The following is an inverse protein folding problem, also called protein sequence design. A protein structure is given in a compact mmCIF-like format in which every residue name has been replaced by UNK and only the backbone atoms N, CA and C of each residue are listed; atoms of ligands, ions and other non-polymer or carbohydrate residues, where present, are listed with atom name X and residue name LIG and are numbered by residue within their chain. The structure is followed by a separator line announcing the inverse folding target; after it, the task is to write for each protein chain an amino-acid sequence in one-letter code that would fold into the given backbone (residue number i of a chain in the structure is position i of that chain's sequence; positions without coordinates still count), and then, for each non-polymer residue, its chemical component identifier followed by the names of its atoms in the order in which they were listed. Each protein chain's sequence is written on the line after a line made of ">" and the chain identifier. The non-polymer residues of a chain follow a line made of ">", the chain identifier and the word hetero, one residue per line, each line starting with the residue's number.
data_IF_856460596232
#
_entry.id   IF_856460596232
#
_cell.length_a   1.000
_cell.length_b   1.000
_cell.length_c   1.000
_cell.angle_alpha   90.00
_cell.angle_beta   90.00
_cell.angle_gamma   90.00
#
_symmetry.space_group_name_H-M   'P 1'
#
loop_
_entity.id
_entity.type
_entity.pdbx_description
1 polymer ?
#
# COMPACT_ATOMS: atom_id res chain seq x y z
N UNK A 1 13.48 16.29 63.67
CA UNK A 1 13.61 14.80 63.11
C UNK A 1 12.48 14.37 62.63
N UNK A 2 11.36 13.64 63.20
CA UNK A 2 10.40 13.63 62.62
C UNK A 2 9.06 14.35 61.27
N UNK A 3 9.26 15.31 61.86
CA UNK A 3 8.57 16.18 60.80
C UNK A 3 9.48 16.50 59.08
N UNK A 4 10.94 16.70 59.83
CA UNK A 4 11.25 16.79 58.42
C UNK A 4 11.27 15.18 57.21
N UNK A 5 11.32 14.05 58.70
CA UNK A 5 10.99 12.74 57.21
C UNK A 5 9.59 13.00 56.68
N UNK A 6 8.49 13.31 57.34
CA UNK A 6 7.04 13.47 56.64
C UNK A 6 6.79 14.54 55.32
N UNK A 7 8.43 16.01 55.68
CA UNK A 7 8.14 16.46 54.53
C UNK A 7 8.34 15.99 53.11
N UNK A 8 9.89 15.62 53.57
CA UNK A 8 10.01 14.60 52.58
C UNK A 8 9.83 13.54 52.00
N UNK A 9 8.97 12.88 52.83
CA UNK A 9 7.59 11.88 51.92
C UNK A 9 6.65 12.54 51.25
N UNK A 10 5.85 13.97 51.49
CA UNK A 10 4.95 14.55 50.73
C UNK A 10 5.39 14.96 49.68
N UNK A 11 6.90 15.43 49.65
CA UNK A 11 7.81 16.27 48.66
C UNK A 11 7.52 15.15 47.23
N UNK A 12 8.79 13.46 47.69
CA UNK A 12 8.61 12.57 46.90
C UNK A 12 6.97 12.21 46.42
N UNK A 13 6.21 12.09 47.02
CA UNK A 13 4.37 11.99 46.73
C UNK A 13 4.48 12.69 45.43
N UNK A 14 4.66 14.06 45.74
CA UNK A 14 4.49 15.15 44.86
C UNK A 14 5.05 14.71 43.43
N UNK A 15 6.10 14.78 43.53
CA UNK A 15 7.28 14.48 42.21
C UNK A 15 6.46 13.31 41.61
N UNK A 16 5.84 12.32 42.13
CA UNK A 16 5.65 10.94 41.67
C UNK A 16 4.51 11.17 40.40
N UNK A 17 3.93 11.95 40.60
CA UNK A 17 2.47 12.60 39.75
C UNK A 17 3.07 13.26 37.89
N UNK A 18 4.66 13.71 38.08
CA UNK A 18 4.81 14.37 36.95
C UNK A 18 5.36 13.36 35.56
N UNK A 19 4.33 13.05 34.75
CA UNK A 19 4.41 12.35 33.76
C UNK A 19 4.92 13.53 32.35
N UNK A 20 6.16 13.81 32.17
CA UNK A 20 6.68 14.82 31.51
C UNK A 20 6.11 13.74 29.63
N UNK A 21 6.08 12.76 29.79
CA UNK A 21 5.54 12.35 28.30
C UNK A 21 3.87 13.25 28.07
N UNK A 22 3.48 13.05 28.88
CA UNK A 22 1.83 13.82 29.02
C UNK A 22 2.03 15.20 28.56
N UNK A 23 2.64 16.01 28.67
CA UNK A 23 2.92 17.86 28.33
C UNK A 23 3.16 17.98 26.87
N UNK A 24 2.16 17.90 26.37
CA UNK A 24 1.76 18.48 24.53
C UNK A 24 2.20 17.49 23.53
N UNK A 25 1.97 16.04 24.46
CA UNK A 25 1.82 15.24 23.17
C UNK A 25 0.58 14.69 23.30
N UNK A 26 0.36 14.89 21.84
CA UNK A 26 -1.86 14.52 21.19
C UNK A 26 -1.50 12.52 21.51
N UNK A 27 -0.13 11.79 21.64
CA UNK A 27 -0.59 11.00 21.47
C UNK A 27 -0.14 9.77 22.30
N UNK A 28 -0.98 8.49 22.61
CA UNK A 28 -0.76 8.03 23.78
C UNK A 28 0.15 7.39 24.34
N UNK A 29 0.67 7.27 25.71
CA UNK A 29 1.94 6.78 25.80
C UNK A 29 2.20 5.33 25.74
N UNK A 30 1.77 4.66 25.61
CA UNK A 30 1.30 2.86 24.96
C UNK A 30 1.89 2.69 24.26
N UNK A 31 2.35 3.49 23.28
CA UNK A 31 2.75 3.82 21.95
C UNK A 31 4.43 3.50 21.30
N UNK A 32 4.63 3.64 22.20
CA UNK A 32 6.36 3.91 22.21
C UNK A 32 7.19 2.68 21.61
N UNK A 33 6.39 1.78 21.64
CA UNK A 33 7.27 0.22 21.11
C UNK A 33 6.82 -0.09 19.53
N UNK A 34 5.87 0.67 18.94
CA UNK A 34 5.64 0.39 17.35
C UNK A 34 6.08 1.95 16.74
N UNK A 35 6.01 1.25 15.27
CA UNK A 35 6.84 2.65 14.46
C UNK A 35 5.76 3.14 13.51
N UNK A 36 4.92 3.90 14.53
CA UNK A 36 3.91 4.54 13.98
C UNK A 36 3.99 5.91 13.33
N UNK A 37 3.83 6.38 12.16
CA UNK A 37 3.76 8.01 11.56
C UNK A 37 2.85 8.73 11.30
N UNK A 38 2.86 9.27 12.32
CA UNK A 38 2.01 10.39 12.42
C UNK A 38 1.98 11.99 11.44
N UNK A 39 0.82 11.47 11.08
CA UNK A 39 1.01 12.80 9.38
C UNK A 39 -0.57 13.58 9.43
N UNK A 40 -0.48 15.05 8.94
CA UNK A 40 -1.94 15.83 8.79
C UNK A 40 -1.95 15.62 7.29
N UNK A 41 -3.38 15.70 7.04
CA UNK A 41 -3.90 15.83 6.04
C UNK A 41 -5.13 16.72 5.24
N UNK A 42 -5.35 17.62 4.32
CA UNK A 42 -6.32 18.40 4.21
C UNK A 42 -7.49 18.34 4.53
N UNK A 43 -8.07 17.13 4.17
CA UNK A 43 -9.71 16.48 3.78
C UNK A 43 -9.12 15.07 3.79
N UNK A 44 -10.71 14.50 4.12
CA UNK A 44 -11.02 13.68 4.03
C UNK A 44 -10.75 12.97 2.49
N UNK A 45 -10.09 11.53 2.30
CA UNK A 45 -10.20 11.39 0.71
C UNK A 45 -12.01 10.49 0.63
N UNK A 46 -12.37 10.96 -0.49
CA UNK A 46 -13.41 10.68 -1.01
C UNK A 46 -13.47 9.36 -1.81
N UNK A 47 -12.17 8.98 -2.30
CA UNK A 47 -12.11 7.43 -3.23
C UNK A 47 -10.74 6.92 -2.65
N UNK A 48 -10.60 5.44 -2.74
CA UNK A 48 -9.35 5.19 -2.48
C UNK A 48 -9.44 4.00 -3.55
N UNK A 49 -10.20 4.15 -4.95
CA UNK A 49 -10.40 3.53 -5.79
C UNK A 49 -8.96 4.10 -7.25
N UNK A 50 -7.95 3.83 -7.55
CA UNK A 50 -7.29 4.45 -8.07
C UNK A 50 -7.59 5.00 -9.21
N UNK A 51 -8.76 4.35 -9.84
CA UNK A 51 -9.17 4.62 -11.51
C UNK A 51 -10.34 5.82 -11.14
N UNK A 52 -10.70 6.28 -9.88
CA UNK A 52 -11.50 7.25 -9.66
C UNK A 52 -10.93 8.84 -8.85
N UNK A 53 -9.90 8.10 -7.93
CA UNK A 53 -9.39 9.48 -7.57
C UNK A 53 -8.81 10.34 -8.29
N UNK A 54 -9.32 11.52 -7.82
CA UNK A 54 -8.92 12.72 -8.83
C UNK A 54 -8.05 14.00 -7.85
N UNK A 55 -7.38 13.81 -6.73
CA UNK A 55 -7.26 14.95 -5.56
C UNK A 55 -5.80 14.41 -5.64
N UNK A 56 -4.83 15.37 -5.42
CA UNK A 56 -3.65 15.25 -4.74
C UNK A 56 -3.62 14.41 -3.14
N UNK A 57 -4.43 15.21 -2.50
CA UNK A 57 -4.44 14.68 -1.51
C UNK A 57 -5.07 12.74 -0.96
N UNK A 58 -5.54 12.34 -2.00
CA UNK A 58 -5.84 10.84 -2.00
C UNK A 58 -4.73 10.28 -2.57
N UNK A 59 -3.91 10.69 -3.65
CA UNK A 59 -2.59 9.87 -4.02
C UNK A 59 -1.67 9.50 -2.90
N UNK A 60 -1.73 10.68 -1.75
CA UNK A 60 -0.86 10.47 -0.59
C UNK A 60 -1.38 8.85 0.07
N UNK A 61 -2.60 8.43 -0.04
CA UNK A 61 -3.48 7.51 0.94
C UNK A 61 -3.01 5.98 -0.07
N UNK A 62 -3.35 6.17 -1.67
CA UNK A 62 -3.88 5.22 -2.48
C UNK A 62 -1.78 4.89 -3.17
N UNK A 63 -1.00 5.74 -3.57
CA UNK A 63 0.47 5.36 -3.15
C UNK A 63 1.29 4.76 -2.28
N UNK A 64 0.37 4.40 -0.97
CA UNK A 64 1.01 3.42 0.02
C UNK A 64 0.02 1.99 0.23
N UNK A 65 -0.90 2.04 -0.94
CA UNK A 65 -1.77 0.81 -0.99
C UNK A 65 -1.42 0.12 -2.09
N UNK A 66 -1.41 0.86 -3.13
CA UNK A 66 -0.89 -0.26 -4.55
C UNK A 66 -0.02 0.07 -4.74
N UNK A 67 0.53 -0.92 -5.60
CA UNK A 67 1.65 -0.78 -6.10
C UNK A 67 1.82 -1.01 -7.47
N UNK A 68 2.46 0.00 -8.70
CA UNK A 68 2.10 -0.10 -9.91
C UNK A 68 3.36 -0.66 -10.11
N UNK A 69 3.49 -1.09 -11.66
CA UNK A 69 4.85 -1.45 -12.17
C UNK A 69 5.78 -0.78 -12.30
N UNK A 70 5.89 0.35 -12.46
CA UNK A 70 6.38 1.49 -12.28
C UNK A 70 6.74 2.48 -11.37
N UNK A 71 7.78 2.92 -10.51
CA UNK A 71 7.40 4.66 -9.52
C UNK A 71 8.65 5.52 -10.21
N UNK A 72 8.40 6.49 -9.84
CA UNK A 72 9.28 7.86 -9.71
C UNK A 72 10.74 7.67 -9.03
N UNK A 73 11.73 7.65 -8.99
CA UNK A 73 13.09 7.50 -7.89
C UNK A 73 13.08 9.19 -7.31
N UNK A 74 12.87 8.57 -5.90
CA UNK A 74 12.15 9.52 -4.82
C UNK A 74 13.24 10.83 -4.91
N UNK A 75 14.24 10.54 -4.87
CA UNK A 75 15.41 12.07 -4.60
C UNK A 75 15.80 12.57 -6.17
N UNK A 76 15.75 11.92 -7.33
CA UNK A 76 16.42 12.51 -8.60
C UNK A 76 15.66 13.71 -9.34
N UNK A 77 16.41 14.39 -9.84
CA UNK A 77 15.75 15.69 -10.39
C UNK A 77 16.75 16.01 -11.17
N UNK A 78 16.30 15.88 -12.72
CA UNK A 78 14.71 15.68 -12.99
C UNK A 78 14.70 13.96 -12.61
N UNK A 79 13.14 14.00 -12.67
CA UNK A 79 12.59 12.89 -11.87
C UNK A 79 12.88 12.16 -12.55
N UNK A 80 13.14 10.62 -11.95
CA UNK A 80 13.57 9.71 -13.38
C UNK A 80 12.48 8.40 -12.58
N UNK A 81 11.46 7.47 -13.86
CA UNK A 81 11.33 6.75 -13.89
C UNK A 81 12.04 5.23 -13.34
N UNK A 82 11.81 4.45 -12.47
CA UNK A 82 12.21 3.63 -12.02
C UNK A 82 11.35 1.98 -11.86
N UNK A 83 11.53 1.01 -11.98
CA UNK A 83 10.65 0.16 -11.85
C UNK A 83 10.40 -0.44 -10.01
N UNK A 84 9.50 -0.62 -9.94
CA UNK A 84 8.39 -0.49 -8.15
C UNK A 84 8.03 -2.42 -8.24
N UNK A 85 7.04 -2.61 -9.10
CA UNK A 85 7.04 -3.95 -9.05
C UNK A 85 7.23 -4.92 -10.37
N UNK A 86 7.73 -3.90 -11.69
CA UNK A 86 8.28 -5.05 -12.84
C UNK A 86 9.87 -4.93 -12.15
N UNK A 87 10.94 -5.80 -12.75
CA UNK A 87 11.43 -6.78 -12.76
C UNK A 87 12.70 -5.48 -13.42
N UNK A 88 12.50 -5.04 -14.43
CA UNK A 88 13.02 -3.60 -15.17
C UNK A 88 12.30 -2.59 -15.79
N UNK A 89 12.53 -1.87 -16.09
CA UNK A 89 11.87 -0.87 -17.59
C UNK A 89 11.44 -1.53 -18.64
N UNK A 90 9.74 -1.69 -19.04
CA UNK A 90 9.24 -2.24 -20.32
C UNK A 90 10.51 -2.15 -21.63
N UNK A 91 10.38 -3.31 -21.91
CA UNK A 91 10.78 -3.09 -23.77
C UNK A 91 10.49 -2.85 -24.69
N UNK A 92 10.68 -2.50 -25.67
CA UNK A 92 9.63 -2.29 -26.60
C UNK A 92 9.82 -2.69 -27.99
N UNK A 93 9.34 -3.52 -28.43
CA UNK A 93 9.55 -4.13 -29.80
C UNK A 93 8.71 -3.60 -31.02
N UNK A 94 9.02 -3.28 -32.23
CA UNK A 94 8.20 -2.98 -33.09
C UNK A 94 8.07 -3.52 -34.19
N UNK A 95 6.42 -3.78 -34.27
CA UNK A 95 5.88 -4.22 -35.95
C UNK A 95 5.20 -3.97 -37.05
N UNK A 96 5.45 -4.71 -38.09
CA UNK A 96 5.03 -3.97 -39.46
C UNK A 96 3.62 -4.57 -39.45
N UNK A 97 2.55 -4.11 -40.23
CA UNK A 97 1.20 -4.13 -41.12
C UNK A 97 1.24 -5.78 -41.18
N UNK A 98 2.46 -6.40 -41.36
CA UNK A 98 2.42 -8.24 -41.73
C UNK A 98 2.88 -8.81 -40.40
N UNK A 99 3.66 -7.97 -39.20
CA UNK A 99 3.60 -8.73 -38.18
C UNK A 99 5.08 -9.01 -37.69
N UNK A 100 5.60 -8.83 -38.74
CA UNK A 100 7.08 -8.83 -38.87
C UNK A 100 7.68 -7.95 -37.80
N UNK A 101 8.82 -7.85 -36.87
CA UNK A 101 9.42 -7.48 -35.98
C UNK A 101 10.27 -6.42 -36.65
N UNK A 102 10.56 -5.41 -36.58
CA UNK A 102 11.36 -4.18 -37.01
C UNK A 102 12.39 -4.39 -36.28
N UNK A 103 13.39 -3.92 -37.15
CA UNK A 103 14.89 -3.89 -36.02
C UNK A 103 15.37 -2.63 -36.54
N UNK A 104 16.18 -1.56 -35.46
CA UNK A 104 16.41 -0.81 -35.70
C UNK A 104 16.45 0.30 -36.34
N UNK A 105 17.03 -0.02 -37.58
CA UNK A 105 17.33 1.05 -39.16
C UNK A 105 15.88 0.24 -39.49
N UNK A 106 15.32 -0.15 -39.38
CA UNK A 106 13.48 -0.19 -40.45
C UNK A 106 12.32 0.75 -39.42
N UNK A 107 13.00 0.96 -38.21
CA UNK A 107 11.70 1.67 -37.37
C UNK A 107 11.21 2.90 -37.92
N UNK A 108 12.11 3.43 -38.64
CA UNK A 108 11.81 5.11 -39.22
C UNK A 108 10.78 5.30 -40.13
N UNK A 109 10.39 4.41 -40.67
CA UNK A 109 9.51 4.17 -42.00
C UNK A 109 7.96 3.43 -41.89
N UNK A 110 7.75 2.08 -41.12
CA UNK A 110 6.89 1.34 -40.83
C UNK A 110 6.48 0.65 -40.04
N UNK A 111 6.37 1.26 -38.78
CA UNK A 111 5.78 0.63 -37.55
C UNK A 111 4.25 1.12 -37.46
N UNK A 112 3.83 -0.62 -37.38
CA UNK A 112 2.14 -0.43 -37.70
C UNK A 112 1.83 -0.58 -36.20
N UNK A 113 2.67 -1.13 -35.03
CA UNK A 113 2.03 -1.40 -33.75
C UNK A 113 3.34 -1.22 -33.17
N UNK A 114 3.47 -1.33 -31.53
CA UNK A 114 4.62 -1.71 -30.59
C UNK A 114 3.92 -2.93 -29.50
N UNK A 115 4.62 -3.67 -28.87
CA UNK A 115 4.79 -4.41 -28.30
C UNK A 115 5.37 -4.09 -27.04
N UNK A 116 4.36 -3.90 -25.49
CA UNK A 116 5.52 -3.28 -24.09
C UNK A 116 5.69 -4.70 -23.87
N UNK A 117 6.60 -5.13 -23.30
CA UNK A 117 7.13 -6.07 -22.56
C UNK A 117 7.14 -6.19 -21.07
N UNK A 118 6.25 -6.23 -19.70
CA UNK A 118 6.32 -6.09 -18.43
C UNK A 118 6.41 -7.45 -17.97
N UNK A 119 7.75 -7.34 -17.29
CA UNK A 119 7.71 -8.35 -16.26
C UNK A 119 7.95 -8.55 -14.79
N UNK A 120 7.00 -9.10 -14.48
CA UNK A 120 6.40 -8.56 -13.16
C UNK A 120 7.38 -9.41 -12.06
N UNK A 121 7.48 -8.66 -10.74
CA UNK A 121 8.45 -10.02 -10.18
C UNK A 121 7.50 -11.24 -9.30
N UNK A 122 8.57 -12.10 -9.38
CA UNK A 122 7.97 -13.22 -8.25
C UNK A 122 7.15 -13.04 -7.50
N UNK A 123 6.66 -13.50 -6.87
CA UNK A 123 6.05 -13.48 -4.85
C UNK A 123 5.48 -12.28 -4.58
N UNK A 124 4.80 -11.89 -5.13
CA UNK A 124 4.03 -10.71 -4.78
C UNK A 124 2.41 -10.65 -4.82
N UNK A 125 1.97 -10.41 -3.52
CA UNK A 125 0.73 -11.31 -2.81
C UNK A 125 -0.06 -9.93 -2.49
N UNK A 126 -1.31 -10.17 -2.89
CA UNK A 126 -2.28 -8.95 -2.58
C UNK A 126 -2.08 -9.22 -1.18
N UNK A 127 -3.21 -7.84 -0.40
CA UNK A 127 -3.61 -8.18 0.98
C UNK A 127 -4.59 -9.48 0.91
N UNK A 128 -4.48 -10.18 2.26
CA UNK A 128 -5.50 -11.46 2.42
C UNK A 128 -6.96 -10.59 1.73
N UNK A 129 -7.04 -11.98 1.12
CA UNK A 129 -8.65 -11.44 -0.01
C UNK A 129 -9.49 -12.75 0.14
N UNK A 130 -10.88 -13.27 0.31
CA UNK A 130 -11.14 -14.24 -0.08
C UNK A 130 -11.53 -14.89 -1.40
N UNK A 131 -11.10 -13.72 -2.51
CA UNK A 131 -11.13 -13.99 -3.82
C UNK A 131 -9.54 -15.33 -4.21
N UNK A 132 -8.63 -14.99 -3.07
CA UNK A 132 -7.57 -15.91 -3.73
C UNK A 132 -7.29 -16.87 -2.58
N UNK A 133 -8.53 -17.66 -1.91
CA UNK A 133 -8.35 -18.63 -1.12
C UNK A 133 -8.98 -19.91 -1.85
N UNK A 134 -8.05 -20.96 -1.68
CA UNK A 134 -8.12 -22.12 -2.38
C UNK A 134 -8.00 -23.22 -0.92
N UNK A 135 -8.79 -24.41 -1.28
CA UNK A 135 -8.64 -25.47 -0.95
C UNK A 135 -7.63 -26.65 -1.20
N UNK A 136 -7.52 -27.54 -0.73
CA UNK A 136 -6.64 -28.91 -0.37
C UNK A 136 -5.82 -29.75 -1.92
N UNK A 137 -6.95 -29.44 -2.82
CA UNK A 137 -7.25 -29.66 -4.08
C UNK A 137 -6.85 -28.57 -5.00
N UNK A 138 -6.50 -27.58 -4.82
CA UNK A 138 -6.24 -26.27 -5.25
C UNK A 138 -6.74 -25.05 -6.11
N UNK A 139 -8.21 -25.77 -5.66
CA UNK A 139 -9.43 -24.96 -6.33
C UNK A 139 -9.68 -23.80 -5.75
N UNK A 140 -9.91 -22.65 -6.30
CA UNK A 140 -10.78 -21.75 -5.76
C UNK A 140 -11.67 -21.88 -4.61
N UNK A 141 -12.30 -21.69 -3.67
CA UNK A 141 -13.00 -21.82 -2.71
C UNK A 141 -14.79 -21.41 -2.66
N UNK A 142 -14.12 -19.46 -3.34
CA UNK A 142 -15.13 -19.15 -3.58
C UNK A 142 -16.00 -18.40 -5.03
N UNK A 143 -15.14 -18.91 -6.17
CA UNK A 143 -15.11 -18.95 -6.57
C UNK A 143 -16.82 -19.14 -7.77
N UNK A 144 -17.42 -19.93 -7.02
CA UNK A 144 -18.77 -20.95 -7.47
C UNK A 144 -19.25 -20.95 -6.48
N UNK A 145 -19.69 -19.71 -5.69
CA UNK A 145 -20.96 -19.58 -4.57
C UNK A 145 -22.12 -19.31 -5.53
N UNK A 146 -23.16 -20.01 -5.20
CA UNK A 146 -24.77 -19.72 -5.64
C UNK A 146 -25.74 -18.60 -5.23
N UNK A 147 -26.56 -18.91 -5.24
CA UNK A 147 -27.29 -17.83 -4.83
C UNK A 147 -27.58 -17.86 -3.54
N UNK A 148 -27.86 -18.84 -3.18
CA UNK A 148 -28.16 -19.02 -1.47
C UNK A 148 -27.06 -18.65 -0.63
N UNK A 149 -25.88 -19.30 -1.22
CA UNK A 149 -24.26 -18.90 -0.15
C UNK A 149 -24.12 -16.98 -0.57
N UNK A 150 -24.24 -17.01 -1.53
CA UNK A 150 -24.34 -14.89 -1.95
C UNK A 150 -25.11 -14.53 -0.72
N UNK A 151 -26.34 -14.95 -0.81
CA UNK A 151 -27.69 -13.86 0.46
C UNK A 151 -26.72 -14.02 1.71
N UNK A 152 -26.10 -14.80 2.25
CA UNK A 152 -25.64 -14.29 3.02
C UNK A 152 -24.52 -13.39 3.25
N UNK A 153 -23.57 -13.03 2.28
CA UNK A 153 -22.26 -12.45 2.14
C UNK A 153 -22.88 -11.34 1.58
N UNK A 154 -22.60 -9.89 2.80
CA UNK A 154 -22.64 -8.45 2.29
C UNK A 154 -21.44 -8.05 2.67
N UNK A 155 -20.60 -8.05 3.33
CA UNK A 155 -18.69 -7.29 3.22
C UNK A 155 -18.05 -8.55 2.84
N UNK A 156 -16.38 -7.99 2.79
CA UNK A 156 -15.37 -8.96 2.58
C UNK A 156 -15.71 -9.74 4.21
N UNK A 157 -15.70 -9.17 5.51
CA UNK A 157 -15.79 -9.69 6.47
C UNK A 157 -16.23 -11.30 6.93
N UNK A 158 -17.81 -11.04 6.09
CA UNK A 158 -17.95 -12.35 6.12
C UNK A 158 -17.91 -13.61 5.43
N UNK A 159 -17.00 -13.71 4.62
CA UNK A 159 -16.33 -14.88 4.18
C UNK A 159 -15.46 -15.73 5.77
N UNK A 160 -15.35 -16.69 6.24
CA UNK A 160 -15.24 -17.24 7.07
C UNK A 160 -13.81 -17.41 6.58
N UNK A 161 -12.99 -17.48 5.32
CA UNK A 161 -11.06 -17.59 5.28
C UNK A 161 -11.12 -16.06 4.31
N UNK A 162 -10.04 -15.71 4.74
CA UNK A 162 -9.35 -14.14 3.70
C UNK A 162 -7.74 -14.89 3.77
N UNK A 163 -7.34 -15.14 3.07
CA UNK A 163 -6.24 -16.21 2.30
C UNK A 163 -4.71 -15.18 2.88
#
# INVERSE_FOLDING_TARGET
>A
MRYLSYFYVVLLLCLAGCELSAINSPYPAQENEESILFTSFSLRPKHLDPARSYSSNEVTFTGQIYEPPLQYHYLKRPYTLMPLTATQLPTVHYFSNDGSELTENDQAKDVAYSVYEITIKPNISFQPHPAFVKDDQNDFLYHQLNDNELDAIRTLSDFEQHG
#
